data_IF_399216995695
#
_entry.id   IF_399216995695
#
_cell.length_a   1.000
_cell.length_b   1.000
_cell.length_c   1.000
_cell.angle_alpha   90.00
_cell.angle_beta   90.00
_cell.angle_gamma   90.00
#
_symmetry.space_group_name_H-M   'P 1'
#
loop_
_entity.id
_entity.type
_entity.pdbx_description
1 polymer ?
#
# COMPACT_ATOMS: atom_id res chain seq x y z
N UNK A 1 17.11 11.13 10.58
CA UNK A 1 15.59 10.73 11.48
C UNK A 1 16.41 11.90 13.09
N UNK A 2 15.67 12.79 13.86
CA UNK A 2 15.67 12.99 14.88
C UNK A 2 14.65 12.64 16.47
N UNK A 3 13.89 11.88 15.72
CA UNK A 3 13.37 11.30 16.76
C UNK A 3 13.79 10.20 17.73
N UNK A 4 14.98 9.50 17.10
CA UNK A 4 15.64 8.38 18.03
C UNK A 4 16.94 8.77 17.69
N UNK A 5 17.69 8.48 19.07
CA UNK A 5 18.92 8.40 19.17
C UNK A 5 19.88 7.47 19.16
N UNK A 6 18.98 5.98 19.72
CA UNK A 6 19.83 4.68 19.17
C UNK A 6 18.31 3.88 18.78
N UNK A 7 19.25 2.80 18.31
CA UNK A 7 18.23 1.85 16.92
C UNK A 7 17.64 0.96 18.09
N UNK A 8 18.22 0.65 19.40
CA UNK A 8 17.32 -0.16 20.18
C UNK A 8 16.58 0.77 20.94
N UNK A 9 16.04 2.05 20.91
CA UNK A 9 15.26 3.00 21.24
C UNK A 9 13.85 2.51 20.30
N UNK A 10 13.95 1.73 19.29
CA UNK A 10 13.40 2.11 18.23
C UNK A 10 12.32 0.45 18.41
N UNK A 11 11.52 0.48 19.04
CA UNK A 11 10.53 -0.50 19.13
C UNK A 11 8.71 -0.09 19.47
N UNK A 12 7.67 -1.33 19.60
CA UNK A 12 6.63 -0.89 19.25
C UNK A 12 6.36 -0.13 20.99
N UNK A 13 6.02 1.23 20.57
CA UNK A 13 5.79 2.15 21.87
C UNK A 13 5.06 3.38 21.07
N UNK A 14 4.47 4.95 22.10
CA UNK A 14 3.97 5.65 21.47
C UNK A 14 4.82 6.75 20.71
N UNK A 15 5.61 6.81 21.20
CA UNK A 15 6.96 7.89 20.13
C UNK A 15 6.72 6.68 18.90
N UNK A 16 7.04 5.31 18.58
CA UNK A 16 6.92 5.05 17.21
C UNK A 16 5.64 5.51 16.53
N UNK A 17 5.20 4.93 16.93
CA UNK A 17 3.53 5.23 16.69
C UNK A 17 2.83 6.56 16.40
N UNK A 18 3.64 7.76 17.10
CA UNK A 18 3.64 9.36 16.60
C UNK A 18 4.34 9.74 15.65
N UNK A 19 5.29 8.79 15.15
CA UNK A 19 6.45 8.74 13.39
C UNK A 19 4.93 8.93 12.27
N UNK A 20 3.98 10.12 12.13
CA UNK A 20 3.06 9.92 10.86
C UNK A 20 3.33 9.72 9.66
N UNK A 21 4.73 10.18 9.61
CA UNK A 21 5.11 10.55 8.09
C UNK A 21 5.32 8.70 7.77
N UNK A 22 6.26 8.20 8.79
CA UNK A 22 6.71 7.04 8.51
C UNK A 22 5.30 5.70 8.33
N UNK A 23 3.66 6.32 8.99
CA UNK A 23 2.91 5.67 8.74
C UNK A 23 2.45 5.60 7.22
N UNK A 24 2.24 6.85 6.89
CA UNK A 24 1.91 7.11 5.57
C UNK A 24 2.96 6.71 4.52
N UNK A 25 4.04 6.85 5.22
CA UNK A 25 4.92 5.86 3.61
C UNK A 25 4.67 4.37 3.39
N UNK A 26 4.17 3.83 4.71
CA UNK A 26 3.84 2.55 4.79
C UNK A 26 2.42 2.06 4.27
N UNK A 27 0.98 2.85 4.21
CA UNK A 27 0.07 2.86 4.28
C UNK A 27 0.16 3.17 2.51
N UNK A 28 0.58 4.00 2.11
CA UNK A 28 1.03 4.41 0.50
C UNK A 28 1.70 3.23 -0.30
N UNK A 29 2.50 2.78 0.15
CA UNK A 29 3.51 1.37 -0.09
C UNK A 29 2.09 0.34 -0.11
N UNK A 30 1.60 -0.15 0.56
CA UNK A 30 0.32 -0.67 0.88
C UNK A 30 -0.72 -0.58 -0.44
N UNK A 31 -1.05 0.96 -0.75
CA UNK A 31 -2.12 1.20 -1.38
C UNK A 31 -1.28 0.85 -2.84
N UNK A 32 -0.72 1.24 -3.34
CA UNK A 32 0.30 1.15 -4.61
C UNK A 32 0.54 -0.41 -4.88
N UNK A 33 1.38 -0.96 -3.54
CA UNK A 33 1.46 -2.50 -3.55
C UNK A 33 0.88 -3.29 -2.57
N UNK A 34 -0.86 -3.60 -2.72
CA UNK A 34 -1.46 -4.11 -1.94
C UNK A 34 -1.22 -5.49 -1.91
N UNK A 35 -0.83 -5.96 -0.40
CA UNK A 35 0.05 -7.53 -0.30
C UNK A 35 -1.13 -8.65 -1.18
N UNK A 36 -2.58 -8.30 -1.08
CA UNK A 36 -3.39 -9.08 -1.93
C UNK A 36 -3.87 -8.17 -2.39
N UNK A 37 -3.21 -8.03 -4.15
CA UNK A 37 -3.80 -6.65 -5.10
C UNK A 37 -5.33 -7.78 -5.77
N UNK A 38 -5.64 -8.44 -6.37
CA UNK A 38 -6.74 -9.55 -6.67
C UNK A 38 -8.28 -9.47 -6.07
N UNK A 39 -9.24 -9.92 -6.72
CA UNK A 39 -10.26 -10.20 -6.24
C UNK A 39 -10.18 -11.12 -4.74
N UNK A 40 -10.62 -10.74 -3.80
CA UNK A 40 -11.25 -11.34 -2.69
C UNK A 40 -13.19 -12.35 -3.33
N UNK A 41 -13.00 -13.44 -3.50
CA UNK A 41 -14.18 -13.82 -3.71
C UNK A 41 -15.05 -14.37 -2.96
N UNK A 42 -16.06 -13.60 -3.15
CA UNK A 42 -17.56 -13.82 -2.13
C UNK A 42 -18.59 -15.04 -3.24
N UNK A 43 -19.33 -16.32 -3.12
CA UNK A 43 -20.61 -16.74 -3.50
C UNK A 43 -21.62 -15.63 -3.66
N UNK A 44 -22.52 -15.76 -3.88
CA UNK A 44 -23.96 -15.38 -4.01
C UNK A 44 -24.24 -16.46 -3.30
N UNK A 45 -25.27 -16.32 -2.18
CA UNK A 45 -26.23 -17.20 -1.18
C UNK A 45 -27.34 -17.45 -1.95
N UNK A 46 -28.00 -18.69 -1.66
CA UNK A 46 -29.79 -18.43 -2.13
C UNK A 46 -30.45 -17.81 -1.90
N UNK A 47 -30.91 -16.91 -2.86
CA UNK A 47 -31.83 -15.73 -2.63
C UNK A 47 -31.23 -14.72 -3.37
N UNK A 48 -30.14 -14.83 -3.67
CA UNK A 48 -29.17 -13.54 -5.03
C UNK A 48 -29.32 -12.06 -4.15
N UNK A 49 -29.01 -11.55 -4.85
CA UNK A 49 -28.28 -10.08 -4.19
C UNK A 49 -28.39 -9.15 -5.16
N UNK A 50 -28.98 -7.80 -4.70
CA UNK A 50 -28.88 -6.80 -5.65
C UNK A 50 -27.66 -6.13 -5.17
N UNK A 51 -26.76 -5.47 -6.03
CA UNK A 51 -25.57 -5.02 -5.71
C UNK A 51 -25.62 -3.71 -7.11
N UNK A 52 -25.54 -2.25 -6.82
CA UNK A 52 -25.68 -1.15 -7.65
C UNK A 52 -27.22 -1.16 -8.68
N UNK A 53 -28.45 -1.76 -8.31
CA UNK A 53 -29.01 -1.79 -9.01
C UNK A 53 -29.16 -3.21 -9.81
N UNK A 54 -28.10 -4.39 -10.04
CA UNK A 54 -28.25 -4.95 -10.78
C UNK A 54 -28.33 -6.50 -9.71
N UNK A 55 -29.00 -7.13 -10.07
CA UNK A 55 -29.72 -8.46 -9.45
C UNK A 55 -28.92 -9.58 -9.95
N UNK A 56 -27.86 -10.27 -8.98
CA UNK A 56 -26.89 -11.25 -9.00
C UNK A 56 -27.26 -12.67 -8.77
N UNK A 57 -27.00 -13.47 -9.75
CA UNK A 57 -27.61 -14.75 -8.90
C UNK A 57 -27.34 -15.67 -7.78
N UNK A 58 -27.88 -16.60 -7.02
CA UNK A 58 -27.01 -17.60 -6.46
C UNK A 58 -25.89 -18.48 -7.22
N UNK A 59 -24.77 -18.86 -6.62
CA UNK A 59 -23.96 -19.50 -7.07
C UNK A 59 -22.98 -18.80 -7.96
N UNK A 60 -23.31 -17.09 -8.22
CA UNK A 60 -22.38 -16.28 -8.64
C UNK A 60 -20.91 -16.15 -7.94
N UNK A 61 -19.70 -15.94 -8.49
CA UNK A 61 -18.90 -15.62 -7.05
C UNK A 61 -18.86 -14.05 -7.93
N UNK A 62 -18.38 -13.16 -6.74
CA UNK A 62 -18.40 -12.41 -6.96
C UNK A 62 -17.32 -11.12 -6.15
N UNK A 63 -16.78 -10.01 -6.49
CA UNK A 63 -15.32 -9.24 -5.78
C UNK A 63 -14.65 -8.28 -6.23
N UNK A 64 -14.23 -7.55 -5.10
CA UNK A 64 -13.45 -6.09 -6.02
C UNK A 64 -12.17 -6.89 -5.74
N UNK A 65 -11.24 -5.74 -6.88
CA UNK A 65 -9.70 -6.45 -6.75
C UNK A 65 -9.43 -4.82 -6.12
N UNK A 66 -8.24 -5.31 -4.58
CA UNK A 66 -8.05 -4.50 -4.22
C UNK A 66 -7.45 -3.51 -5.17
N UNK A 67 -6.26 -3.63 -5.83
CA UNK A 67 -5.65 -3.24 -6.94
C UNK A 67 -6.16 -1.74 -7.51
N UNK A 68 -7.82 -2.17 -8.14
CA UNK A 68 -8.72 -1.53 -9.11
C UNK A 68 -8.99 -0.39 -8.02
N UNK A 69 -9.45 -0.67 -6.59
CA UNK A 69 -9.53 0.30 -5.55
C UNK A 69 -8.92 1.58 -5.51
N UNK A 70 -7.31 1.02 -4.92
CA UNK A 70 -6.43 1.74 -5.08
C UNK A 70 -5.94 2.53 -5.82
N UNK A 71 -5.73 1.96 -7.05
CA UNK A 71 -5.70 2.93 -8.40
C UNK A 71 -6.90 4.01 -9.03
N UNK A 72 -7.80 3.79 -8.47
CA UNK A 72 -8.53 4.40 -9.02
C UNK A 72 -8.82 6.04 -8.52
N UNK A 73 -8.56 6.24 -9.81
CA UNK A 73 -8.49 8.25 -9.39
C UNK A 73 -9.76 9.13 -9.08
N UNK A 74 -10.98 8.56 -8.82
CA UNK A 74 -12.28 9.38 -8.14
C UNK A 74 -11.62 9.19 -6.56
N UNK A 75 -10.59 7.99 -6.28
CA UNK A 75 -10.49 8.24 -4.31
C UNK A 75 -8.96 8.73 -4.33
N UNK A 76 -8.27 8.56 -5.06
CA UNK A 76 -6.07 8.92 -5.18
C UNK A 76 -6.31 9.35 -6.45
N UNK A 77 -6.03 10.64 -6.64
CA UNK A 77 -5.56 12.02 -7.00
C UNK A 77 -4.43 11.23 -7.67
N UNK A 78 -3.66 11.53 -8.76
CA UNK A 78 -2.49 10.86 -9.44
C UNK A 78 -2.18 9.51 -9.00
N UNK A 79 -3.17 8.12 -9.25
CA UNK A 79 -3.29 7.36 -8.50
C UNK A 79 -2.43 5.92 -8.58
N UNK A 80 -0.84 6.45 -9.63
CA UNK A 80 0.13 5.92 -9.79
C UNK A 80 1.28 6.55 -9.19
N UNK A 81 1.21 7.83 -8.51
CA UNK A 81 2.40 8.19 -7.79
C UNK A 81 2.57 7.81 -6.50
N UNK A 82 3.77 8.09 -5.65
CA UNK A 82 3.80 7.72 -4.40
C UNK A 82 3.90 8.97 -3.59
N UNK A 83 2.67 9.32 -3.32
CA UNK A 83 2.48 10.41 -2.26
C UNK A 83 2.20 10.09 -0.83
N UNK A 84 3.08 10.28 -0.40
CA UNK A 84 2.94 9.78 1.58
C UNK A 84 1.91 11.09 2.23
N UNK A 85 2.35 12.24 1.61
CA UNK A 85 1.68 13.52 2.06
C UNK A 85 -0.04 13.16 2.42
N UNK A 86 -0.72 12.18 0.71
CA UNK A 86 -2.13 12.09 0.37
C UNK A 86 -2.83 11.75 2.31
N UNK A 87 -1.96 10.86 3.19
CA UNK A 87 -2.33 10.87 3.96
C UNK A 87 -2.31 11.69 5.26
N UNK A 88 -2.01 12.65 5.20
CA UNK A 88 -1.07 14.16 6.47
C UNK A 88 -2.21 15.29 6.11
N UNK A 89 -3.21 15.81 6.52
CA UNK A 89 -3.46 17.31 6.56
C UNK A 89 -2.68 17.99 6.67
N UNK A 90 -2.59 19.13 5.65
CA UNK A 90 -1.38 19.96 5.12
C UNK A 90 -1.94 20.99 3.95
N UNK A 91 -2.12 22.56 5.03
CA UNK A 91 -2.95 23.33 4.10
C UNK A 91 -1.27 23.82 3.06
N UNK A 92 0.05 23.70 3.53
CA UNK A 92 1.04 24.15 2.29
C UNK A 92 0.68 23.27 1.25
N UNK A 93 0.87 21.83 1.41
CA UNK A 93 0.62 20.86 0.63
C UNK A 93 -1.07 20.83 -0.39
N UNK A 94 -1.96 21.96 -0.17
CA UNK A 94 -3.01 21.67 -0.40
C UNK A 94 -4.07 20.19 -0.08
N UNK A 95 -2.87 20.05 1.00
CA UNK A 95 -3.82 18.11 1.41
C UNK A 95 -5.19 18.55 2.38
N UNK A 96 -6.73 18.41 2.22
CA UNK A 96 -7.67 18.18 3.20
C UNK A 96 -7.78 17.83 4.07
N UNK A 97 -8.50 18.04 5.44
CA UNK A 97 -8.99 16.40 5.93
C UNK A 97 -10.12 15.89 5.45
N UNK A 98 -10.73 16.12 4.22
CA UNK A 98 -11.88 15.64 3.16
C UNK A 98 -11.13 14.80 2.25
N UNK A 99 -9.98 15.21 1.72
CA UNK A 99 -9.14 14.62 0.61
C UNK A 99 -8.68 13.22 1.25
N UNK A 100 -8.38 13.33 2.73
CA UNK A 100 -7.06 12.01 3.80
C UNK A 100 -8.21 11.30 4.08
N UNK A 101 -9.75 11.33 4.57
CA UNK A 101 -11.05 11.08 4.85
C UNK A 101 -11.20 10.24 3.15
N UNK A 102 -11.43 10.74 1.82
CA UNK A 102 -11.82 9.81 1.26
C UNK A 102 -10.59 8.71 0.66
N UNK A 103 -9.42 8.82 0.90
CA UNK A 103 -8.43 7.73 0.58
C UNK A 103 -8.36 7.31 1.64
N UNK A 104 -8.42 7.32 2.84
CA UNK A 104 -8.82 6.26 4.03
C UNK A 104 -9.88 5.79 3.77
N UNK A 105 -11.08 6.03 3.05
CA UNK A 105 -12.26 5.46 2.99
C UNK A 105 -12.34 4.26 1.97
N UNK A 106 -11.54 4.56 0.99
CA UNK A 106 -10.98 3.47 -0.25
C UNK A 106 -9.92 2.51 0.11
N UNK A 107 -9.08 2.83 1.31
CA UNK A 107 -7.80 2.00 1.86
C UNK A 107 -8.47 0.74 2.97
N UNK A 108 -8.07 -0.46 1.46
CA UNK A 108 -8.16 -1.96 2.30
C UNK A 108 -7.73 -2.92 1.99
N UNK A 109 -6.17 -2.28 2.03
CA UNK A 109 -5.21 -3.57 2.34
C UNK A 109 -4.94 -4.77 2.70
N UNK A 110 -6.17 -4.54 4.03
CA UNK A 110 -6.15 -5.81 4.59
C UNK A 110 -7.97 -6.19 4.77
N UNK A 111 -8.21 -5.87 3.67
CA UNK A 111 -9.82 -6.02 3.64
C UNK A 111 -10.60 -5.43 4.14
N UNK A 112 -11.54 -5.44 4.49
CA UNK A 112 -12.95 -4.74 5.26
C UNK A 112 -14.22 -5.79 5.55
N UNK A 113 -14.65 -5.21 6.95
CA UNK A 113 -15.80 -5.94 7.07
C UNK A 113 -15.43 -6.96 8.07
N UNK A 114 -16.71 -8.72 8.03
CA UNK A 114 -16.48 -9.49 8.92
C UNK A 114 -15.16 -10.24 8.71
N UNK A 115 -14.56 -10.22 7.34
CA UNK A 115 -13.85 -10.92 7.04
C UNK A 115 -12.64 -10.44 6.75
N UNK A 116 -12.26 -8.71 7.09
CA UNK A 116 -10.86 -8.25 7.54
C UNK A 116 -9.58 -8.98 8.30
N UNK A 117 -8.45 -8.74 8.02
CA UNK A 117 -7.28 -9.50 8.11
C UNK A 117 -6.94 -9.64 9.50
N UNK A 118 -7.14 -10.51 10.67
CA UNK A 118 -6.43 -10.54 11.93
C UNK A 118 -5.88 -10.30 12.52
N UNK A 119 -5.07 -10.00 11.67
CA UNK A 119 -3.51 -9.58 11.38
C UNK A 119 -2.82 -8.49 11.26
N UNK A 120 -3.92 -7.70 11.11
CA UNK A 120 -3.74 -6.00 10.88
C UNK A 120 -2.58 -5.42 12.12
N UNK A 121 -3.04 -5.47 13.16
CA UNK A 121 -2.53 -4.64 14.41
C UNK A 121 -1.42 -5.35 14.21
N UNK A 122 -0.76 -6.50 14.12
CA UNK A 122 0.62 -7.30 14.15
C UNK A 122 1.17 -6.69 13.07
N UNK A 123 0.79 -6.96 11.72
CA UNK A 123 1.65 -6.36 10.48
C UNK A 123 1.94 -4.75 10.71
N UNK A 124 1.11 -3.59 11.27
CA UNK A 124 1.28 -2.29 11.60
C UNK A 124 3.04 -2.56 12.50
N UNK A 125 2.32 -3.08 13.42
CA UNK A 125 3.93 -3.68 14.31
C UNK A 125 5.14 -3.70 13.70
N UNK A 126 5.26 -4.67 12.95
CA UNK A 126 6.15 -5.09 12.22
C UNK A 126 6.50 -4.36 10.78
N UNK A 127 5.85 -3.40 10.29
CA UNK A 127 6.07 -2.73 9.26
C UNK A 127 6.97 -1.48 10.08
N UNK A 128 6.48 -1.00 11.00
CA UNK A 128 6.78 0.22 11.63
C UNK A 128 8.34 -0.23 12.25
N UNK A 129 8.09 -0.77 13.05
CA UNK A 129 9.11 -1.13 13.98
C UNK A 129 10.87 -1.99 12.68
N UNK A 130 10.37 -2.24 11.87
CA UNK A 130 11.36 -2.97 10.64
C UNK A 130 11.59 -1.73 9.74
N UNK A 131 10.56 -1.25 8.89
CA UNK A 131 11.05 0.14 8.49
C UNK A 131 11.60 1.28 8.71
N UNK A 132 11.00 1.39 10.02
CA UNK A 132 11.81 2.67 11.14
C UNK A 132 13.68 2.23 11.76
N UNK A 133 13.87 1.05 11.76
CA UNK A 133 14.80 0.63 11.63
C UNK A 133 16.15 0.46 11.10
N UNK A 134 15.58 -0.28 9.73
CA UNK A 134 16.07 0.43 8.25
C UNK A 134 16.62 1.33 8.21
N UNK A 135 15.23 2.25 7.82
CA UNK A 135 16.45 3.48 7.33
C UNK A 135 16.20 4.58 8.53
N UNK A 136 16.60 4.43 9.86
CA UNK A 136 17.60 4.60 10.75
C UNK A 136 18.68 4.23 10.55
N UNK A 137 19.22 2.89 10.59
CA UNK A 137 20.92 2.53 10.47
C UNK A 137 21.26 2.65 8.87
N UNK A 138 20.36 2.70 7.50
CA UNK A 138 20.71 2.05 6.74
C UNK A 138 20.30 3.59 5.35
N UNK A 139 21.43 3.78 4.88
CA UNK A 139 21.41 4.93 3.40
C UNK A 139 20.69 3.49 2.09
N UNK A 140 20.04 4.09 1.60
CA UNK A 140 19.33 2.84 0.59
C UNK A 140 19.00 3.78 -0.72
N UNK A 141 19.09 2.79 -1.82
CA UNK A 141 19.37 3.30 -3.38
C UNK A 141 18.69 2.46 -4.04
N UNK A 142 18.09 2.28 -5.21
CA UNK A 142 17.95 1.44 -6.42
C UNK A 142 19.28 0.85 -6.58
N UNK A 143 19.82 -0.59 -6.69
CA UNK A 143 21.12 -0.72 -7.73
C UNK A 143 20.77 -0.27 -8.94
N UNK A 144 21.97 0.10 -9.36
CA UNK A 144 22.39 0.62 -10.51
C UNK A 144 22.34 0.03 -11.42
N UNK A 145 21.96 -0.07 -12.81
CA UNK A 145 21.66 -0.78 -13.80
C UNK A 145 20.91 -1.39 -13.66
N UNK A 146 20.32 -2.20 -12.67
CA UNK A 146 19.47 -2.78 -12.64
C UNK A 146 17.04 -2.41 -12.45
N UNK A 147 16.90 -2.37 -13.33
CA UNK A 147 15.83 -2.08 -13.97
C UNK A 147 14.55 -2.56 -14.07
N UNK A 148 14.71 -4.35 -13.30
CA UNK A 148 13.39 -4.87 -12.55
C UNK A 148 12.67 -4.65 -11.81
N UNK A 149 11.60 -4.94 -12.38
CA UNK A 149 10.57 -4.76 -11.52
C UNK A 149 10.02 -3.07 -11.98
N UNK A 150 10.32 -2.33 -12.60
CA UNK A 150 9.69 -1.01 -13.21
C UNK A 150 9.02 -1.28 -14.46
N UNK A 151 7.90 -0.72 -14.95
CA UNK A 151 7.45 -0.45 -16.06
C UNK A 151 8.20 -0.25 -17.52
N UNK A 152 8.21 -0.89 -18.77
CA UNK A 152 8.60 -0.33 -19.88
C UNK A 152 7.79 -0.04 -21.48
N UNK A 153 8.24 0.50 -22.09
CA UNK A 153 7.56 0.28 -23.50
C UNK A 153 7.15 -0.79 -23.81
N UNK A 154 8.22 -1.96 -23.74
CA UNK A 154 8.31 -2.95 -24.55
C UNK A 154 7.49 -4.18 -23.59
N UNK A 155 6.78 -3.85 -22.77
CA UNK A 155 5.97 -4.54 -21.73
C UNK A 155 4.22 -4.05 -22.66
N UNK A 156 3.34 -5.25 -22.00
CA UNK A 156 1.95 -4.99 -22.07
C UNK A 156 1.07 -3.86 -21.93
N UNK A 157 -0.01 -3.33 -22.54
CA UNK A 157 -0.84 -2.14 -22.16
C UNK A 157 -0.86 -2.09 -20.37
N UNK A 158 -0.38 -1.61 -19.66
CA UNK A 158 -1.09 -1.74 -18.18
C UNK A 158 0.41 -1.61 -17.33
N UNK A 159 1.47 -2.51 -18.26
CA UNK A 159 2.52 -2.09 -17.61
C UNK A 159 3.58 -1.49 -17.99
N UNK A 160 3.36 0.01 -18.45
CA UNK A 160 4.44 0.64 -19.50
C UNK A 160 5.20 1.71 -18.53
N UNK A 161 4.47 2.47 -17.11
CA UNK A 161 4.78 3.17 -16.22
C UNK A 161 5.70 2.57 -15.57
N UNK A 162 6.80 3.29 -16.05
CA UNK A 162 8.46 3.39 -15.50
C UNK A 162 8.29 3.28 -13.85
N UNK A 163 7.52 4.24 -13.10
CA UNK A 163 7.76 4.75 -12.04
C UNK A 163 6.61 3.81 -10.96
N UNK A 164 6.27 2.88 -11.81
CA UNK A 164 5.09 1.91 -11.52
C UNK A 164 6.06 0.75 -10.73
N UNK A 165 5.71 -0.01 -9.52
CA UNK A 165 6.23 -0.98 -8.87
C UNK A 165 5.37 -2.39 -10.03
N UNK A 166 5.90 -3.25 -10.73
CA UNK A 166 5.34 -4.19 -11.48
C UNK A 166 4.90 -5.21 -10.52
N UNK A 167 3.42 -5.45 -10.62
CA UNK A 167 2.98 -6.81 -9.69
C UNK A 167 2.77 -7.59 -10.72
N UNK A 168 2.56 -9.12 -10.34
CA UNK A 168 2.19 -9.82 -11.28
C UNK A 168 0.72 -10.64 -10.00
N UNK A 169 -0.09 -10.81 -11.13
CA UNK A 169 -1.38 -11.42 -9.73
C UNK A 169 -0.55 -12.69 -9.56
N UNK A 170 -1.57 -13.17 -8.31
CA UNK A 170 -1.46 -14.41 -7.53
C UNK A 170 -2.38 -14.06 -6.34
N UNK A 171 -2.59 -14.92 -5.80
CA UNK A 171 -3.51 -14.98 -4.66
C UNK A 171 -3.16 -13.96 -3.21
N UNK A 172 -1.87 -13.49 -3.24
CA UNK A 172 -0.76 -12.77 -2.95
C UNK A 172 -0.31 -11.92 -3.93
N UNK A 173 0.23 -10.72 -4.41
CA UNK A 173 1.07 -10.01 -4.79
C UNK A 173 2.69 -10.11 -5.15
N UNK A 174 2.93 -10.56 -6.37
CA UNK A 174 4.13 -11.56 -6.83
C UNK A 174 4.98 -10.06 -6.97
N UNK A 175 6.11 -10.27 -6.90
CA UNK A 175 6.73 -9.48 -7.54
C UNK A 175 8.30 -9.96 -8.32
N UNK A 176 8.99 -9.11 -8.97
CA UNK A 176 10.39 -9.49 -9.46
C UNK A 176 10.76 -8.29 -9.31
N UNK A 177 12.33 -7.87 -8.59
CA UNK A 177 12.93 -6.63 -8.02
C UNK A 177 12.00 -6.03 -7.13
N UNK A 178 12.52 -4.14 -7.38
CA UNK A 178 13.83 -4.30 -7.70
C UNK A 178 14.84 -4.01 -6.37
N UNK A 179 15.90 -4.24 -7.15
CA UNK A 179 17.21 -4.64 -6.31
C UNK A 179 17.52 -3.22 -5.31
N UNK A 180 17.52 -2.99 -4.58
CA UNK A 180 18.48 -2.55 -3.54
C UNK A 180 19.21 -2.46 -2.71
N UNK A 181 20.54 -1.63 -2.68
CA UNK A 181 21.53 -1.12 -2.10
C UNK A 181 21.83 -1.19 -0.96
N UNK A 182 21.99 -1.37 0.58
CA UNK A 182 22.04 -0.88 1.48
C UNK A 182 23.60 -0.45 1.68
N UNK A 183 23.71 0.72 2.24
CA UNK A 183 24.74 1.05 3.19
C UNK A 183 24.85 1.70 4.73
N UNK A 184 25.37 1.01 5.46
CA UNK A 184 25.15 1.33 6.57
C UNK A 184 26.07 3.14 7.29
N UNK A 185 25.09 3.38 8.18
CA UNK A 185 25.22 5.17 8.16
C UNK A 185 26.21 5.14 8.79
N UNK A 186 27.16 5.93 9.03
CA UNK A 186 27.88 6.19 9.75
C UNK A 186 27.81 6.62 11.51
N UNK A 187 27.43 6.60 12.09
CA UNK A 187 27.58 7.03 13.96
C UNK A 187 28.03 8.31 13.83
#
# INVERSE_FOLDING_TARGET
MSTFSDVEDIHSSPTLNGCQYLRAVIDESMRLSPPVGGVLPREVLPGGIDIDGLHIPAGCVVGTPHYAIHHNPAYYPSPFSFLPERWIPSSSLQITKESVALAQSAFCPFSVGPRGCIGKGVAYVELMTSLARVVFMYEMRIAEGYHVGEGNEDLEVGRRRKEEYQLKDSFTSMKDGPYVEFRARAK
#
